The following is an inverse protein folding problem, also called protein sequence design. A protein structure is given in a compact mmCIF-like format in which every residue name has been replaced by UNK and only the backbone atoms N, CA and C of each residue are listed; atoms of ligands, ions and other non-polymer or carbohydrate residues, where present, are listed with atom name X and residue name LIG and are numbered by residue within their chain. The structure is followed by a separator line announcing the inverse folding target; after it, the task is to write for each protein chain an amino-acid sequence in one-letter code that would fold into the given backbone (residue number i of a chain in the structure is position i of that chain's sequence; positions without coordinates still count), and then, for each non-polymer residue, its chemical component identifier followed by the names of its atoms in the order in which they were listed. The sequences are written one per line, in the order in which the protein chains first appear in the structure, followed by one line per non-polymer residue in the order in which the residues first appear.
data_IF_070733521753
#
_entry.id   IF_070733521753
#
_cell.length_a   1.000
_cell.length_b   1.000
_cell.length_c   1.000
_cell.angle_alpha   90.00
_cell.angle_beta   90.00
_cell.angle_gamma   90.00
#
_symmetry.space_group_name_H-M   'P 1'
#
loop_
_entity.id
_entity.type
_entity.pdbx_description
1 polymer ?
#
# COMPACT_ATOMS: atom_id res chain seq x y z
N UNK A 1 -45.09 -3.94 41.74
CA UNK A 1 -45.60 -3.11 42.06
C UNK A 1 -45.15 -1.78 41.48
N UNK A 2 -46.18 -1.10 41.46
CA UNK A 2 -45.46 0.71 40.37
C UNK A 2 -45.40 0.17 39.13
N UNK A 3 -46.12 0.63 37.87
CA UNK A 3 -47.44 1.25 37.93
C UNK A 3 -46.91 2.93 37.56
N UNK A 4 -47.92 3.52 36.48
CA UNK A 4 -47.96 4.25 35.82
C UNK A 4 -47.08 5.33 34.73
N UNK A 5 -47.81 5.24 33.63
CA UNK A 5 -47.83 5.81 32.56
C UNK A 5 -48.12 7.09 32.90
N UNK A 6 -47.56 7.92 31.45
CA UNK A 6 -48.60 9.16 31.09
C UNK A 6 -47.86 8.92 29.37
N UNK A 7 -49.50 9.08 29.16
CA UNK A 7 -49.94 9.01 27.42
C UNK A 7 -49.64 10.37 27.39
N UNK A 8 -49.40 11.64 26.38
CA UNK A 8 -49.01 12.24 26.34
C UNK A 8 -49.31 13.16 24.60
N UNK A 9 -50.72 13.53 24.37
CA UNK A 9 -51.19 13.94 23.12
C UNK A 9 -50.67 14.06 22.22
N UNK A 10 -51.24 13.40 21.18
CA UNK A 10 -51.44 13.97 19.91
C UNK A 10 -51.79 15.59 19.97
N UNK A 11 -50.92 16.43 19.43
CA UNK A 11 -51.71 17.13 18.21
C UNK A 11 -52.01 17.07 16.63
N UNK A 12 -53.23 16.92 16.59
CA UNK A 12 -53.43 17.15 15.12
C UNK A 12 -54.03 18.98 15.01
N UNK A 13 -53.48 19.23 14.18
CA UNK A 13 -53.68 20.88 13.51
C UNK A 13 -53.22 21.22 12.28
N UNK A 14 -53.76 21.35 10.97
CA UNK A 14 -54.00 22.62 10.13
C UNK A 14 -52.87 22.68 8.89
N UNK A 15 -53.37 21.54 8.15
CA UNK A 15 -52.59 21.95 6.72
C UNK A 15 -52.89 23.86 6.49
N UNK A 16 -51.95 24.25 6.20
CA UNK A 16 -51.77 25.01 5.51
C UNK A 16 -51.09 25.20 4.06
N UNK A 17 -51.69 25.91 3.40
CA UNK A 17 -52.04 25.81 1.57
C UNK A 17 -50.78 26.95 1.58
N UNK A 18 -49.99 26.23 -0.08
CA UNK A 18 -49.38 27.31 -0.72
C UNK A 18 -47.55 27.55 -0.26
N UNK A 19 -47.05 26.91 0.35
CA UNK A 19 -45.19 27.79 -0.04
C UNK A 19 -45.19 28.07 -1.65
N UNK A 20 -44.82 29.71 -1.33
CA UNK A 20 -43.70 29.71 -2.64
C UNK A 20 -42.75 28.89 -3.53
N UNK A 21 -42.60 28.65 -4.54
CA UNK A 21 -41.84 28.29 -5.29
C UNK A 21 -40.48 27.57 -4.42
N UNK A 22 -39.79 26.64 -4.14
CA UNK A 22 -38.80 26.75 -3.93
C UNK A 22 -38.00 26.41 -4.91
N UNK A 23 -37.03 27.03 -5.39
CA UNK A 23 -35.66 26.67 -6.20
C UNK A 23 -35.06 26.20 -5.45
N UNK A 24 -35.38 24.58 -6.17
CA UNK A 24 -34.07 23.99 -5.68
C UNK A 24 -32.92 24.11 -6.40
N UNK A 25 -31.61 24.64 -5.48
CA UNK A 25 -30.57 24.62 -6.11
C UNK A 25 -29.50 23.20 -5.88
N UNK A 26 -29.00 23.13 -6.86
CA UNK A 26 -28.62 21.78 -7.72
C UNK A 26 -27.32 21.98 -6.23
N UNK A 27 -27.49 20.95 -4.99
CA UNK A 27 -26.21 20.95 -4.30
C UNK A 27 -25.37 20.45 -4.92
N UNK A 28 -24.37 20.73 -4.94
CA UNK A 28 -23.06 20.81 -5.70
C UNK A 28 -22.05 20.14 -4.73
N UNK A 29 -22.83 18.33 -4.71
CA UNK A 29 -21.74 17.32 -3.94
C UNK A 29 -20.94 17.07 -4.51
N UNK A 30 -19.90 17.81 -3.70
CA UNK A 30 -17.96 17.59 -3.74
C UNK A 30 -17.85 16.33 -3.42
N UNK A 31 -17.99 14.84 -4.57
CA UNK A 31 -17.63 13.65 -3.64
C UNK A 31 -16.16 14.08 -3.38
N UNK A 32 -15.72 13.14 -2.11
CA UNK A 32 -14.68 13.53 -1.57
C UNK A 32 -13.99 12.37 -2.10
N UNK A 33 -12.98 12.61 -2.89
CA UNK A 33 -12.01 11.47 -3.57
C UNK A 33 -11.32 11.38 -2.14
N UNK A 34 -11.51 10.12 -1.41
CA UNK A 34 -10.75 9.97 -0.61
C UNK A 34 -9.24 9.18 -1.22
N UNK A 35 -8.07 9.92 -1.56
CA UNK A 35 -7.23 9.18 -1.99
C UNK A 35 -6.45 8.46 -1.01
N UNK A 36 -6.31 7.32 -0.97
CA UNK A 36 -5.53 6.40 -0.02
C UNK A 36 -4.29 6.63 -0.01
N UNK A 37 -3.55 7.65 1.22
CA UNK A 37 -2.41 8.04 1.44
C UNK A 37 -1.27 6.55 0.87
N UNK A 38 -0.49 7.14 -0.09
CA UNK A 38 0.79 6.63 -0.72
C UNK A 38 1.78 5.91 0.22
N UNK A 39 1.72 4.66 0.20
CA UNK A 39 3.09 3.77 1.34
C UNK A 39 4.23 3.24 0.51
N UNK A 40 4.86 3.24 0.91
CA UNK A 40 6.52 3.29 0.58
C UNK A 40 6.68 1.82 0.82
N UNK A 41 7.43 1.49 0.05
CA UNK A 41 8.82 -0.03 0.49
C UNK A 41 10.27 0.40 -0.36
N UNK A 42 11.11 -0.48 0.69
CA UNK A 42 12.34 -0.13 -0.57
C UNK A 42 13.02 -1.94 0.33
N UNK A 43 13.73 -2.53 -0.40
CA UNK A 43 14.46 -3.48 -0.53
C UNK A 43 16.27 -3.54 -0.10
N UNK A 44 17.24 -3.77 0.48
CA UNK A 44 18.05 -3.67 0.65
C UNK A 44 18.85 -5.15 0.52
N UNK A 45 20.00 -4.65 0.16
CA UNK A 45 20.68 -6.04 -0.24
C UNK A 45 22.49 -5.62 -0.24
N UNK A 46 23.27 -6.91 0.32
CA UNK A 46 24.46 -6.42 0.53
C UNK A 46 25.03 -8.33 -0.20
N UNK A 47 25.36 -8.31 -1.79
CA UNK A 47 25.53 -9.51 -2.15
C UNK A 47 26.22 -10.49 -1.64
N UNK A 48 27.82 -9.89 -1.17
CA UNK A 48 28.52 -10.50 -0.67
C UNK A 48 28.48 -11.52 0.36
N UNK A 49 27.80 -10.76 1.57
CA UNK A 49 27.84 -11.34 2.54
C UNK A 49 26.08 -12.47 2.31
N UNK A 50 24.89 -12.32 1.44
CA UNK A 50 23.77 -12.38 1.40
C UNK A 50 22.76 -11.52 2.27
N UNK A 51 23.26 -10.71 2.95
CA UNK A 51 22.53 -9.94 4.05
C UNK A 51 21.42 -8.90 3.19
N UNK A 52 20.28 -9.06 3.59
CA UNK A 52 18.91 -8.66 3.04
C UNK A 52 18.38 -7.49 3.66
N UNK A 53 17.34 -6.77 3.93
CA UNK A 53 16.20 -6.19 4.69
C UNK A 53 15.52 -5.25 3.97
N UNK A 54 14.30 -5.17 4.32
CA UNK A 54 12.89 -4.95 3.31
C UNK A 54 12.80 -3.81 4.61
N UNK A 55 11.96 -2.83 3.86
CA UNK A 55 11.01 -1.74 4.65
C UNK A 55 9.97 -0.97 4.28
N UNK A 56 8.59 -1.68 4.35
CA UNK A 56 7.59 -1.22 4.03
C UNK A 56 5.98 -0.83 4.72
N UNK A 57 5.08 -0.11 3.80
CA UNK A 57 3.99 0.48 4.84
C UNK A 57 4.57 1.78 5.51
N UNK A 58 5.69 2.74 5.11
CA UNK A 58 6.12 4.14 5.18
C UNK A 58 5.40 4.92 4.52
N UNK A 59 4.72 5.95 5.31
CA UNK A 59 5.09 6.92 4.09
C UNK A 59 5.30 8.01 3.85
N UNK A 60 6.86 7.36 3.46
CA UNK A 60 7.82 8.04 2.95
C UNK A 60 8.67 7.46 2.70
N UNK A 61 9.60 7.46 1.27
CA UNK A 61 10.18 6.55 0.43
C UNK A 61 11.60 6.43 1.41
N UNK A 62 11.98 7.58 1.89
CA UNK A 62 13.17 7.82 3.06
C UNK A 62 13.01 6.96 3.85
N UNK A 63 11.92 6.45 5.14
CA UNK A 63 11.64 6.10 6.08
C UNK A 63 11.96 4.57 5.59
N UNK A 64 11.75 4.31 4.18
CA UNK A 64 11.46 2.88 4.13
C UNK A 64 12.79 2.33 3.34
N UNK A 65 13.65 3.34 3.35
CA UNK A 65 15.01 3.13 3.01
C UNK A 65 15.93 2.87 4.08
N UNK A 66 15.75 3.36 4.89
CA UNK A 66 16.29 3.70 6.58
C UNK A 66 15.91 2.26 6.88
N UNK A 67 14.49 1.83 7.04
CA UNK A 67 14.50 0.30 7.21
C UNK A 67 14.96 -0.48 6.84
N UNK A 68 15.03 -0.91 5.75
CA UNK A 68 15.98 -1.89 4.99
C UNK A 68 16.89 -1.78 5.12
N UNK A 69 17.54 -0.54 5.52
CA UNK A 69 19.19 -0.88 5.43
C UNK A 69 19.21 -1.21 6.89
N UNK A 70 18.36 -1.13 8.10
CA UNK A 70 19.20 -1.35 8.99
C UNK A 70 18.47 -2.88 9.37
N UNK A 71 17.53 -3.21 8.82
CA UNK A 71 16.80 -5.29 8.91
C UNK A 71 18.53 -5.28 8.26
N UNK A 72 19.02 -4.97 7.02
CA UNK A 72 20.06 -5.43 6.07
C UNK A 72 21.33 -5.48 7.05
N UNK A 73 21.43 -4.53 7.63
CA UNK A 73 22.50 -5.03 8.95
C UNK A 73 23.72 -5.32 8.71
N UNK A 74 24.04 -5.08 7.53
CA UNK A 74 25.82 -5.48 6.93
C UNK A 74 25.90 -3.65 6.55
N UNK A 75 27.36 -3.02 7.08
CA UNK A 75 27.64 -1.68 6.62
C UNK A 75 27.70 -1.44 5.23
N UNK A 76 27.83 -2.35 4.41
CA UNK A 76 27.75 -2.38 2.69
C UNK A 76 26.25 -2.86 2.42
N UNK A 77 25.44 -2.59 3.12
CA UNK A 77 24.19 -3.53 2.23
C UNK A 77 23.64 -1.38 1.28
N UNK A 78 23.23 -1.76 0.61
CA UNK A 78 22.89 -0.49 -0.35
C UNK A 78 21.05 -1.41 -0.85
N UNK A 79 20.37 0.07 -0.67
CA UNK A 79 18.92 0.06 -1.19
C UNK A 79 19.00 -0.28 -2.92
N UNK A 80 18.95 -1.65 -2.93
CA UNK A 80 18.63 -2.41 -4.13
C UNK A 80 17.22 -1.56 -5.27
N UNK A 81 16.09 -1.79 -4.45
CA UNK A 81 15.09 -1.18 -5.00
C UNK A 81 14.10 -0.44 -4.12
N UNK A 82 13.34 0.35 -4.64
CA UNK A 82 11.95 1.06 -4.24
C UNK A 82 10.80 1.45 -5.22
N UNK A 83 9.71 1.20 -3.80
CA UNK A 83 8.36 0.69 -4.99
C UNK A 83 7.27 1.50 -3.99
N UNK A 84 6.23 1.82 -4.51
CA UNK A 84 4.77 2.48 -3.93
C UNK A 84 3.45 1.87 -4.30
N UNK A 85 2.77 1.47 -3.31
CA UNK A 85 1.65 1.29 -3.64
C UNK A 85 1.69 -0.45 -4.22
N UNK A 86 2.07 -1.03 -3.52
CA UNK A 86 2.26 -2.72 -4.56
C UNK A 86 3.17 -3.18 -3.80
N UNK A 87 3.93 -4.38 -4.28
CA UNK A 87 4.88 -5.29 -4.17
C UNK A 87 6.17 -5.13 -4.87
N UNK A 88 7.52 -5.50 -4.21
CA UNK A 88 8.46 -5.91 -4.53
C UNK A 88 9.01 -7.06 -4.10
N UNK A 89 10.06 -7.78 -5.54
CA UNK A 89 10.74 -8.62 -4.53
C UNK A 89 12.47 -8.82 -5.39
N UNK A 90 13.52 -9.83 -5.44
CA UNK A 90 14.43 -9.41 -5.36
C UNK A 90 15.00 -10.92 -5.21
N UNK A 91 15.40 -10.99 -6.62
CA UNK A 91 16.12 -12.57 -7.59
C UNK A 91 17.56 -12.31 -7.41
N UNK A 92 18.48 -13.04 -6.62
CA UNK A 92 19.79 -12.92 -7.27
C UNK A 92 19.91 -14.35 -8.12
N UNK A 93 21.09 -14.47 -8.89
CA UNK A 93 21.85 -14.89 -9.80
C UNK A 93 23.20 -14.96 -9.77
N UNK A 94 23.65 -16.07 -10.74
CA UNK A 94 25.66 -16.35 -10.62
C UNK A 94 26.06 -15.08 -10.77
N UNK A 95 25.86 -14.23 -11.70
CA UNK A 95 26.80 -12.68 -12.36
C UNK A 95 25.49 -11.65 -11.43
N UNK A 96 24.75 -11.13 -11.50
CA UNK A 96 23.65 -10.30 -11.29
C UNK A 96 22.13 -10.36 -11.03
N UNK A 97 22.10 -9.88 -9.47
CA UNK A 97 20.70 -9.57 -9.13
C UNK A 97 19.86 -9.22 -9.97
N UNK A 98 18.61 -9.36 -9.85
CA UNK A 98 17.31 -8.16 -10.23
C UNK A 98 16.22 -8.26 -9.36
N UNK A 99 15.65 -7.11 -9.76
CA UNK A 99 14.35 -6.51 -8.59
C UNK A 99 13.28 -6.47 -9.46
N UNK A 100 11.80 -6.40 -9.20
CA UNK A 100 10.64 -6.24 -9.94
C UNK A 100 9.83 -5.57 -8.91
N UNK A 101 8.57 -4.60 -9.23
CA UNK A 101 7.72 -4.75 -8.37
C UNK A 101 6.46 -5.16 -9.54
N UNK A 102 5.47 -5.25 -8.78
CA UNK A 102 3.93 -5.74 -8.86
C UNK A 102 2.74 -5.45 -8.33
N UNK A 103 1.46 -5.85 -8.22
CA UNK A 103 0.66 -5.41 -7.74
C UNK A 103 0.38 -6.55 -6.44
N UNK A 104 0.70 -7.69 -6.90
CA UNK A 104 0.84 -8.78 -5.84
C UNK A 104 2.15 -9.15 -5.72
N UNK A 105 2.44 -10.25 -4.72
CA UNK A 105 3.77 -10.52 -4.38
C UNK A 105 3.72 -11.73 -5.54
N UNK A 106 3.08 -12.21 -6.09
CA UNK A 106 3.10 -13.47 -7.43
C UNK A 106 3.90 -12.25 -8.56
N UNK A 107 3.22 -11.63 -8.31
CA UNK A 107 3.25 -10.81 -10.11
C UNK A 107 5.07 -10.53 -9.51
N UNK A 108 5.38 -9.45 -8.61
CA UNK A 108 6.64 -9.30 -8.38
C UNK A 108 7.55 -10.19 -8.20
N UNK A 109 7.67 -11.45 -7.60
CA UNK A 109 8.42 -12.13 -7.64
C UNK A 109 8.38 -13.05 -9.17
N UNK A 110 7.65 -13.31 -9.92
CA UNK A 110 7.51 -13.59 -10.92
C UNK A 110 8.33 -12.96 -12.12
N UNK A 111 8.10 -11.89 -12.16
CA UNK A 111 8.74 -10.78 -13.11
C UNK A 111 10.35 -10.42 -12.46
N UNK A 112 10.80 -10.75 -11.07
CA UNK A 112 12.05 -10.67 -10.79
C UNK A 112 12.57 -12.03 -11.26
N UNK A 113 12.48 -12.76 -11.30
CA UNK A 113 12.96 -14.13 -11.76
C UNK A 113 12.96 -14.17 -12.69
N UNK A 114 12.00 -13.72 -13.44
CA UNK A 114 12.18 -13.69 -15.34
C UNK A 114 13.07 -13.04 -16.02
N UNK A 115 13.11 -12.22 -14.91
CA UNK A 115 14.37 -10.82 -15.51
C UNK A 115 15.92 -11.07 -15.22
N UNK A 116 15.92 -11.78 -13.72
CA UNK A 116 16.97 -12.20 -13.45
C UNK A 116 17.85 -13.34 -14.29
N UNK A 117 16.98 -14.21 -14.80
CA UNK A 117 17.29 -15.68 -15.80
C UNK A 117 17.89 -14.84 -17.06
N UNK A 118 16.78 -13.82 -17.25
CA UNK A 118 17.29 -12.54 -18.29
C UNK A 118 18.56 -12.46 -18.98
N UNK A 119 19.04 -11.56 -17.22
CA UNK A 119 20.19 -11.13 -17.17
C UNK A 119 21.62 -12.05 -16.72
N UNK A 120 21.20 -13.47 -16.52
CA UNK A 120 22.30 -13.98 -16.11
C UNK A 120 22.41 -15.75 -16.89
N UNK A 121 21.94 -15.37 -18.63
CA UNK A 121 21.86 -16.02 -19.52
C UNK A 121 21.14 -17.17 -19.48
N UNK A 122 19.88 -17.11 -19.14
CA UNK A 122 18.83 -18.09 -18.67
C UNK A 122 19.44 -18.83 -17.12
N UNK A 123 20.36 -18.79 -16.92
CA UNK A 123 21.18 -19.55 -15.09
C UNK A 123 19.38 -19.41 -13.75
N UNK A 124 19.53 -20.48 -13.02
CA UNK A 124 19.23 -20.74 -11.87
C UNK A 124 19.17 -19.45 -11.20
N UNK A 125 18.29 -18.79 -11.14
CA UNK A 125 18.02 -17.31 -10.02
C UNK A 125 17.12 -17.98 -8.93
N UNK A 126 17.39 -17.08 -7.71
CA UNK A 126 16.98 -17.67 -6.55
C UNK A 126 15.85 -16.48 -6.04
N UNK A 127 15.15 -16.54 -5.44
CA UNK A 127 14.14 -15.30 -4.69
C UNK A 127 14.84 -15.10 -3.09
N UNK A 128 15.33 -14.21 -3.22
CA UNK A 128 16.39 -13.55 -1.80
C UNK A 128 14.95 -12.68 -0.89
N UNK A 129 14.50 -11.81 -1.56
CA UNK A 129 13.57 -10.78 -0.47
C UNK A 129 12.23 -10.19 -1.18
N UNK A 130 11.00 -10.01 -0.10
CA UNK A 130 9.76 -9.73 -1.39
C UNK A 130 9.39 -8.91 -0.22
N UNK A 131 8.71 -7.57 -0.71
CA UNK A 131 7.57 -7.17 0.59
C UNK A 131 6.29 -6.43 -0.39
N UNK A 132 5.16 -5.96 0.80
CA UNK A 132 4.26 -5.00 0.07
C UNK A 132 3.32 -4.03 0.97
N UNK A 133 3.43 -3.28 0.30
CA UNK A 133 2.38 -2.07 1.14
C UNK A 133 1.25 -2.08 0.69
N UNK A 134 0.37 -2.30 1.97
CA UNK A 134 -1.17 -2.13 1.96
C UNK A 134 -1.41 -0.64 1.99
#
# INVERSE_FOLDING_TARGET
MAAWHKLGLLVLALVFACPPSAVATPSKQAKKISATPNRFGAVAYHRPSQSWGVGYDYGRARDASLAALRQCGHRQCEVVHKFRNGCAALADGPKVQATASGATRDEAETKSLRRCGELNRSASCTLVAWACTR
#
